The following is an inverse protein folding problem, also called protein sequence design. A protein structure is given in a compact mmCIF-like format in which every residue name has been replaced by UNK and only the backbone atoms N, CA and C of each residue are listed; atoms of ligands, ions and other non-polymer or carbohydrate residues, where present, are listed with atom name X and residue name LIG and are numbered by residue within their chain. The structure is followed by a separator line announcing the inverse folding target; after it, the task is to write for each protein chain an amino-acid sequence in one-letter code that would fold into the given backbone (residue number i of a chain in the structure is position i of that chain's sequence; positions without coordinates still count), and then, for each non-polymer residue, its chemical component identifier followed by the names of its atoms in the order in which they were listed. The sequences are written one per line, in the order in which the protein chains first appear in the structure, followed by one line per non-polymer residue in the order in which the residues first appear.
data_IF_631493867222
#
_entry.id   IF_631493867222
#
_cell.length_a   1.000
_cell.length_b   1.000
_cell.length_c   1.000
_cell.angle_alpha   90.00
_cell.angle_beta   90.00
_cell.angle_gamma   90.00
#
_symmetry.space_group_name_H-M   'P 1'
#
loop_
_entity.id
_entity.type
_entity.pdbx_description
1 polymer ?
#
# COMPACT_ATOMS: atom_id res chain seq x y z
N UNK A 1 -14.84 -15.05 -7.10
CA UNK A 1 -13.55 -13.89 -7.79
C UNK A 1 -14.29 -12.79 -6.23
N UNK A 2 -12.73 -12.25 -6.19
CA UNK A 2 -12.79 -11.39 -5.30
C UNK A 2 -12.42 -9.96 -5.82
N UNK A 3 -12.22 -9.07 -4.79
CA UNK A 3 -12.09 -7.47 -5.30
C UNK A 3 -11.02 -7.17 -4.85
N UNK A 4 -10.28 -6.59 -5.22
CA UNK A 4 -9.14 -5.54 -4.19
C UNK A 4 -9.22 -4.37 -4.11
N UNK A 5 -9.19 -3.48 -3.47
CA UNK A 5 -9.34 -1.87 -3.70
C UNK A 5 -7.74 -1.45 -3.53
N UNK A 6 -7.16 -0.72 -4.38
CA UNK A 6 -5.49 -0.12 -4.28
C UNK A 6 -5.61 1.13 -4.31
N UNK A 7 -5.13 2.04 -3.05
CA UNK A 7 -5.16 3.75 -3.10
C UNK A 7 -3.69 3.62 -4.15
N UNK A 8 -3.56 4.54 -5.00
CA UNK A 8 -1.93 5.07 -5.72
C UNK A 8 -2.43 6.48 -5.16
N UNK A 9 -0.68 6.73 -5.09
CA UNK A 9 -0.26 7.57 -3.99
C UNK A 9 0.43 8.72 -5.19
N UNK A 10 0.48 10.26 -5.04
CA UNK A 10 1.28 11.05 -5.47
C UNK A 10 2.78 10.49 -5.52
N UNK A 11 3.48 10.63 -6.61
CA UNK A 11 4.60 10.28 -6.54
C UNK A 11 5.15 10.96 -5.19
N UNK A 12 5.90 10.33 -4.21
CA UNK A 12 6.56 11.13 -3.26
C UNK A 12 7.82 11.51 -3.42
N UNK A 13 8.32 11.86 -4.61
CA UNK A 13 9.31 12.16 -4.84
C UNK A 13 10.74 11.02 -4.01
N UNK A 14 12.18 11.50 -4.47
CA UNK A 14 12.96 10.72 -3.70
C UNK A 14 13.07 11.07 -1.99
N UNK A 15 13.26 9.77 -1.49
CA UNK A 15 13.36 9.80 -0.05
C UNK A 15 14.95 9.85 0.68
N UNK A 16 15.44 10.71 1.65
CA UNK A 16 16.36 11.31 2.27
C UNK A 16 17.41 9.71 2.38
N UNK A 17 17.21 8.82 2.37
CA UNK A 17 17.58 7.59 2.38
C UNK A 17 17.86 6.83 0.69
N UNK A 18 16.94 7.13 -0.06
CA UNK A 18 17.09 6.09 -0.91
C UNK A 18 18.24 6.26 -1.91
N UNK A 19 18.95 6.58 -1.56
CA UNK A 19 20.30 6.41 -2.80
C UNK A 19 21.26 5.48 -1.80
N UNK A 20 21.30 5.63 -0.69
CA UNK A 20 22.08 4.95 0.43
C UNK A 20 21.27 3.52 0.37
N UNK A 21 20.49 3.48 0.37
CA UNK A 21 19.45 2.26 0.57
C UNK A 21 19.31 1.38 -0.60
N UNK A 22 19.16 2.31 -1.67
CA UNK A 22 19.59 1.20 -3.70
C UNK A 22 21.08 1.08 -3.66
N UNK A 23 22.12 1.84 -3.10
CA UNK A 23 23.31 1.24 -3.12
C UNK A 23 23.74 0.09 -2.15
N UNK A 24 23.06 -0.22 -1.23
CA UNK A 24 23.03 -1.28 -0.13
C UNK A 24 22.10 -2.77 -0.78
N UNK A 25 21.11 -2.14 -1.14
CA UNK A 25 20.21 -3.41 -2.18
C UNK A 25 21.29 -4.14 -3.05
N UNK A 26 21.85 -2.92 -3.57
CA UNK A 26 22.73 -3.49 -4.80
C UNK A 26 24.10 -4.18 -4.80
N UNK A 27 24.45 -4.07 -3.37
CA UNK A 27 25.71 -4.76 -2.85
C UNK A 27 25.86 -6.24 -2.56
N UNK A 28 24.77 -7.09 -2.17
CA UNK A 28 24.25 -8.62 -2.00
C UNK A 28 24.03 -8.89 -0.56
N UNK A 29 24.15 -9.58 -0.33
CA UNK A 29 23.65 -10.61 1.30
C UNK A 29 25.08 -10.16 1.90
N UNK A 30 25.79 -10.26 1.85
CA UNK A 30 27.35 -10.54 2.07
C UNK A 30 28.16 -8.77 3.22
N UNK A 31 27.65 -7.97 2.71
CA UNK A 31 27.73 -6.94 3.02
C UNK A 31 26.71 -6.01 4.30
N UNK A 32 25.62 -6.90 4.85
CA UNK A 32 24.65 -6.04 5.78
C UNK A 32 24.37 -6.73 7.24
N UNK A 33 25.90 -6.40 7.71
CA UNK A 33 26.00 -7.41 9.47
C UNK A 33 24.65 -6.79 9.57
N UNK A 34 24.23 -7.69 10.92
CA UNK A 34 23.24 -7.35 12.35
C UNK A 34 21.88 -6.73 11.89
N UNK A 35 20.44 -7.52 11.65
CA UNK A 35 19.61 -7.04 12.77
C UNK A 35 18.40 -5.85 11.32
N UNK A 36 18.92 -5.87 10.42
CA UNK A 36 18.14 -5.16 9.39
C UNK A 36 17.84 -5.51 8.07
N UNK A 37 18.22 -6.97 8.58
CA UNK A 37 17.34 -7.49 6.89
C UNK A 37 15.58 -8.24 7.04
N UNK A 38 14.85 -7.56 8.03
CA UNK A 38 13.62 -7.51 8.10
C UNK A 38 13.10 -6.35 8.63
N UNK A 39 12.81 -5.18 7.21
CA UNK A 39 12.02 -4.11 7.77
C UNK A 39 13.34 -3.17 7.52
N UNK A 40 13.56 -2.49 6.76
CA UNK A 40 12.78 -1.26 6.31
C UNK A 40 12.81 -0.67 5.29
N UNK A 41 13.01 -1.50 4.08
CA UNK A 41 13.31 -1.15 2.66
C UNK A 41 11.92 -0.57 2.52
N UNK A 42 11.85 1.03 3.40
CA UNK A 42 10.74 1.45 2.70
C UNK A 42 10.58 2.51 1.29
N UNK A 43 10.58 1.85 0.17
CA UNK A 43 9.95 2.57 -1.23
C UNK A 43 9.31 3.16 -0.72
N UNK A 44 9.32 4.26 -1.44
CA UNK A 44 7.97 5.33 -1.52
C UNK A 44 6.73 4.73 -1.51
N UNK A 45 5.87 3.84 -1.22
CA UNK A 45 5.08 2.81 -1.83
C UNK A 45 4.43 3.62 -3.00
N UNK A 46 4.24 3.33 -4.06
CA UNK A 46 3.60 4.10 -5.29
C UNK A 46 1.99 4.10 -5.32
N UNK A 47 2.04 2.85 -3.97
CA UNK A 47 0.42 2.21 -4.31
C UNK A 47 0.43 1.18 -2.66
N UNK A 48 -0.63 1.12 -1.97
CA UNK A 48 -1.29 0.44 -1.08
C UNK A 48 -2.44 0.14 -1.24
N UNK A 49 -2.51 -1.49 -0.67
CA UNK A 49 -3.99 -2.19 -0.49
C UNK A 49 -4.70 -1.78 0.67
N UNK A 50 -5.44 -1.35 0.05
CA UNK A 50 -7.00 -0.96 1.35
C UNK A 50 -7.31 -2.36 1.64
N UNK A 51 -8.19 -3.15 1.06
CA UNK A 51 -8.79 -4.35 1.26
C UNK A 51 -8.69 -5.04 0.51
N UNK A 52 -9.15 -6.18 0.46
CA UNK A 52 -9.49 -7.44 -0.22
C UNK A 52 -11.02 -8.35 0.41
N UNK A 53 -11.93 -7.95 -0.42
CA UNK A 53 -13.37 -8.23 -0.62
C UNK A 53 -13.88 -9.76 -1.80
N UNK A 54 -14.82 -10.25 -0.89
CA UNK A 54 -15.32 -11.41 -1.52
C UNK A 54 -16.42 -11.55 -2.58
N UNK A 55 -17.32 -10.11 -2.50
CA UNK A 55 -17.92 -9.65 -3.53
C UNK A 55 -17.84 -8.20 -4.10
N UNK A 56 -18.44 -7.53 -5.05
CA UNK A 56 -18.44 -6.66 -5.61
C UNK A 56 -19.17 -5.40 -5.27
N UNK A 57 -19.86 -5.67 -4.46
CA UNK A 57 -20.62 -4.78 -3.08
C UNK A 57 -19.90 -4.37 -2.19
N UNK A 58 -19.20 -4.82 -1.11
CA UNK A 58 -18.34 -4.43 -0.45
C UNK A 58 -17.47 -3.90 -0.78
N UNK A 59 -16.68 -3.90 -1.60
CA UNK A 59 -15.62 -3.29 -2.46
C UNK A 59 -15.90 -2.19 -3.08
N UNK A 60 -17.60 -1.62 -3.55
CA UNK A 60 -18.00 -0.23 -4.09
C UNK A 60 -18.69 0.19 -2.52
N UNK A 61 -19.15 -0.20 -1.97
CA UNK A 61 -19.12 -0.05 -0.39
C UNK A 61 -17.94 0.51 0.47
N UNK A 62 -16.84 -0.13 0.46
CA UNK A 62 -15.42 0.44 0.30
C UNK A 62 -14.66 2.11 -0.22
N UNK A 63 -15.09 1.94 -1.46
CA UNK A 63 -14.93 2.97 -2.11
C UNK A 63 -15.99 4.27 -2.10
N UNK A 64 -16.76 3.77 -1.64
CA UNK A 64 -17.93 5.06 -1.55
C UNK A 64 -17.11 5.65 0.02
N UNK A 65 -17.00 5.16 1.01
CA UNK A 65 -16.30 5.56 2.60
C UNK A 65 -15.17 5.95 2.24
N UNK A 66 -13.76 5.39 1.43
CA UNK A 66 -13.12 6.36 1.00
C UNK A 66 -13.20 7.42 0.36
N UNK A 67 -14.14 7.64 -0.62
CA UNK A 67 -14.11 9.19 -1.53
C UNK A 67 -15.13 10.26 -0.08
N UNK A 68 -15.98 9.52 0.52
CA UNK A 68 -16.07 10.68 1.65
C UNK A 68 -15.33 10.85 2.81
N UNK A 69 -14.05 9.95 2.98
CA UNK A 69 -13.16 10.81 3.69
C UNK A 69 -12.14 11.78 2.48
N UNK A 70 -12.28 11.25 1.59
CA UNK A 70 -11.36 12.09 0.63
C UNK A 70 -11.82 14.27 0.65
N UNK A 71 -13.03 13.36 0.20
CA UNK A 71 -13.82 14.75 -0.15
C UNK A 71 -13.93 15.51 1.24
N UNK A 72 -13.53 15.20 2.37
CA UNK A 72 -13.52 15.81 3.71
C UNK A 72 -12.31 16.29 4.06
N UNK A 73 -11.40 15.78 3.34
CA UNK A 73 -9.85 16.28 3.11
C UNK A 73 -10.04 15.29 4.71
N UNK A 74 -10.00 14.31 5.32
CA UNK A 74 -9.57 13.34 6.17
C UNK A 74 -8.33 12.27 5.67
N UNK A 75 -7.70 12.18 6.54
CA UNK A 75 -6.70 10.99 6.25
C UNK A 75 -7.24 9.82 6.43
N UNK A 76 -6.74 8.89 4.96
CA UNK A 76 -7.11 7.65 4.88
C UNK A 76 -6.64 6.59 5.82
N UNK A 77 -7.19 5.70 6.77
CA UNK A 77 -7.11 5.32 7.36
C UNK A 77 -6.79 3.21 6.83
N UNK A 78 -5.30 2.86 6.70
CA UNK A 78 -5.21 1.49 6.11
C UNK A 78 -4.74 0.71 7.05
N UNK A 79 -5.44 -0.09 7.38
CA UNK A 79 -4.83 -1.12 8.28
C UNK A 79 -4.38 -2.55 7.80
N UNK A 80 -2.95 -3.42 7.81
CA UNK A 80 -1.93 -4.37 7.24
C UNK A 80 -2.91 -5.82 8.05
N UNK A 81 -3.11 -6.73 8.02
CA UNK A 81 -2.88 -8.09 8.55
C UNK A 81 -1.74 -8.14 9.99
N UNK A 82 -0.78 -7.26 9.69
CA UNK A 82 0.09 -7.36 10.57
C UNK A 82 -0.16 -6.68 11.65
N UNK A 83 -1.07 -5.75 11.75
CA UNK A 83 -1.20 -4.99 12.84
C UNK A 83 -0.85 -3.41 12.81
N UNK A 84 -0.49 -3.07 11.56
CA UNK A 84 0.51 -2.12 11.30
C UNK A 84 -1.08 -1.04 10.38
N UNK A 85 -0.63 -0.04 11.04
CA UNK A 85 -1.65 1.52 10.60
C UNK A 85 -0.53 2.20 9.70
N UNK A 86 -1.44 2.75 8.90
CA UNK A 86 -0.86 3.79 8.18
C UNK A 86 -2.26 4.74 7.88
N UNK A 87 -1.50 6.24 8.10
CA UNK A 87 -2.41 7.00 7.74
C UNK A 87 -1.93 7.78 6.96
N UNK A 88 -2.66 7.47 5.42
CA UNK A 88 -2.39 8.54 4.24
C UNK A 88 -3.08 9.76 4.07
N UNK A 89 -2.15 11.07 4.41
CA UNK A 89 -2.84 12.32 4.03
C UNK A 89 -3.93 12.30 2.85
N UNK A 90 -5.46 12.82 2.54
CA UNK A 90 -5.87 13.23 1.43
C UNK A 90 -5.12 13.40 0.46
N UNK A 91 -4.58 14.75 0.69
CA UNK A 91 -3.42 15.16 -1.04
C UNK A 91 -2.48 14.42 -1.33
N UNK A 92 -2.33 13.61 -0.50
CA UNK A 92 -0.90 11.98 -0.98
C UNK A 92 -1.70 11.28 -2.07
N UNK A 93 -2.74 11.04 -1.88
CA UNK A 93 -4.14 10.38 -2.52
C UNK A 93 -4.01 10.51 -3.90
N UNK A 94 -3.51 9.76 -5.19
CA UNK A 94 -3.47 10.47 -6.38
C UNK A 94 -4.94 9.17 -7.22
N UNK A 95 -4.81 8.61 -6.71
CA UNK A 95 -6.42 7.51 -7.20
C UNK A 95 -6.59 6.46 -6.79
N UNK A 96 -7.77 5.84 -6.46
CA UNK A 96 -7.88 4.47 -5.98
C UNK A 96 -8.83 3.62 -6.82
N UNK A 97 -8.48 2.08 -7.19
CA UNK A 97 -9.21 1.36 -7.78
C UNK A 97 -9.52 0.54 -7.05
N UNK A 98 -10.37 -0.28 -7.80
CA UNK A 98 -11.09 -1.74 -7.38
C UNK A 98 -10.87 -2.74 -8.46
N UNK A 99 -10.17 -3.19 -8.74
CA UNK A 99 -9.92 -4.83 -9.53
C UNK A 99 -10.43 -6.08 -9.03
N UNK A 100 -10.74 -6.31 -10.16
CA UNK A 100 -10.77 -7.95 -9.65
C UNK A 100 -10.03 -9.09 -9.96
N UNK A 101 -9.87 -9.75 -9.17
CA UNK A 101 -8.33 -10.86 -8.64
C UNK A 101 -9.04 -11.94 -8.46
N UNK A 102 -8.03 -13.16 -8.82
CA UNK A 102 -8.02 -14.54 -8.45
C UNK A 102 -7.56 -14.23 -7.28
N UNK A 103 -7.43 -15.09 -6.42
CA UNK A 103 -6.62 -15.47 -5.54
C UNK A 103 -6.21 -17.15 -5.65
N UNK A 104 -4.86 -17.62 -5.43
CA UNK A 104 -4.50 -18.84 -5.14
C UNK A 104 -5.47 -19.74 -4.42
N UNK A 105 -6.27 -19.45 -3.41
CA UNK A 105 -7.57 -20.67 -3.17
C UNK A 105 -8.52 -20.21 -4.16
N UNK A 106 -8.65 -19.67 -5.09
CA UNK A 106 -9.70 -19.85 -6.33
C UNK A 106 -9.11 -20.54 -7.75
N UNK A 107 -8.43 -20.73 -7.70
CA UNK A 107 -7.18 -21.49 -8.20
C UNK A 107 -7.28 -23.25 -8.56
N UNK A 108 -7.97 -23.57 -7.48
CA UNK A 108 -7.95 -25.19 -6.93
C UNK A 108 -9.41 -25.83 -7.51
#
# INVERSE_FOLDING_TARGET
MAYSVIVWLVDPGKHPQQDREEEWASAGRDEAPGAHTGSTVGYSLPRMRYGVYENQQDAESALVDISNSLQNNQPLRITSQASRQWLIPADRVHYVVCEEVTRPKDQQ
#
